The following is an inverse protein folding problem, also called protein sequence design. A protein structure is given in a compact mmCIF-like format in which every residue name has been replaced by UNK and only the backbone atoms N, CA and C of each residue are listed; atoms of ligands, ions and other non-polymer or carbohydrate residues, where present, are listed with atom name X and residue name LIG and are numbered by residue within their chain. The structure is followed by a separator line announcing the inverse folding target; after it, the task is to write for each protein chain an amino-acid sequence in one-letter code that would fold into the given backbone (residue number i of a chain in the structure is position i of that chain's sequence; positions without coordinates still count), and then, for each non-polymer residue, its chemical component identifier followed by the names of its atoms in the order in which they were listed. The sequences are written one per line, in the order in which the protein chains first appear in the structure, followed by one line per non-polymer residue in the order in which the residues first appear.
data_IF_143823417789
#
_entry.id   IF_143823417789
#
_cell.length_a   1.000
_cell.length_b   1.000
_cell.length_c   1.000
_cell.angle_alpha   90.00
_cell.angle_beta   90.00
_cell.angle_gamma   90.00
#
_symmetry.space_group_name_H-M   'P 1'
#
loop_
_entity.id
_entity.type
_entity.pdbx_description
1 polymer ?
#
# COMPACT_ATOMS: atom_id res chain seq x y z
N UNK A 1 -1.95 -3.07 -5.31
CA UNK A 1 -0.79 -2.61 -4.54
C UNK A 1 0.48 -3.73 -5.22
N UNK A 2 1.70 -3.77 -5.78
CA UNK A 2 2.17 -4.68 -6.32
C UNK A 2 3.94 -4.45 -5.02
N UNK A 3 4.62 -5.54 -4.12
CA UNK A 3 5.40 -5.18 -3.35
C UNK A 3 5.99 -6.93 -3.34
N UNK A 4 7.41 -6.43 -4.70
CA UNK A 4 7.98 -7.50 -4.41
C UNK A 4 9.49 -7.58 -3.27
N UNK A 5 9.44 -8.70 -2.77
CA UNK A 5 10.20 -9.02 -1.66
C UNK A 5 11.66 -10.10 -2.05
N UNK A 6 12.51 -9.38 -1.98
CA UNK A 6 14.12 -9.93 -2.12
C UNK A 6 14.79 -10.24 -1.60
N UNK A 7 15.74 -11.52 -0.78
CA UNK A 7 16.48 -11.76 0.18
C UNK A 7 15.06 -10.77 1.24
N UNK A 8 15.54 -9.69 1.76
CA UNK A 8 15.65 -8.87 3.09
C UNK A 8 15.04 -7.79 2.84
N UNK A 9 15.03 -7.50 1.38
CA UNK A 9 14.29 -6.37 0.86
C UNK A 9 12.98 -6.11 0.31
N UNK A 10 12.29 -5.28 0.87
CA UNK A 10 11.12 -5.09 -0.02
C UNK A 10 11.32 -3.60 -0.62
N UNK A 11 10.67 -4.10 -2.02
CA UNK A 11 10.38 -3.40 -3.25
C UNK A 11 8.80 -3.06 -3.71
N UNK A 12 8.86 -1.76 -3.59
CA UNK A 12 6.97 -1.30 -3.14
C UNK A 12 6.37 -0.59 -4.55
N UNK A 13 5.81 -0.67 -5.32
CA UNK A 13 5.30 0.02 -6.01
C UNK A 13 4.11 0.40 -6.28
N UNK A 14 4.08 1.65 -5.98
CA UNK A 14 2.45 2.48 -5.41
C UNK A 14 1.55 2.28 -6.48
N UNK A 15 0.13 1.88 -5.23
CA UNK A 15 -0.64 1.77 -6.31
C UNK A 15 -1.30 2.94 -7.15
N UNK A 16 -1.86 2.72 -7.96
CA UNK A 16 -2.55 3.83 -9.01
C UNK A 16 -3.84 3.97 -8.59
N UNK A 17 -4.13 4.88 -7.38
CA UNK A 17 -5.35 5.15 -6.79
C UNK A 17 -6.30 6.09 -7.65
N UNK A 18 -6.97 5.75 -7.83
CA UNK A 18 -8.46 6.85 -8.42
C UNK A 18 -9.18 7.21 -7.17
N UNK A 19 -9.37 7.86 -6.35
CA UNK A 19 -10.06 8.41 -5.23
C UNK A 19 -11.38 7.60 -4.74
N UNK A 20 -11.24 7.11 -3.61
CA UNK A 20 -12.53 6.21 -3.16
C UNK A 20 -12.01 5.04 -2.74
N UNK A 21 -10.92 4.44 -2.85
CA UNK A 21 -11.09 2.97 -2.84
C UNK A 21 -10.38 2.15 -1.57
N UNK A 22 -11.26 2.62 -0.62
CA UNK A 22 -10.40 2.50 0.90
C UNK A 22 -10.37 1.08 1.24
N UNK A 23 -11.51 0.20 0.94
CA UNK A 23 -11.23 -0.98 1.43
C UNK A 23 -11.22 -2.31 0.42
N UNK A 24 -10.63 -1.59 -0.50
CA UNK A 24 -9.90 -2.65 -1.41
C UNK A 24 -8.28 -2.80 -1.95
N UNK A 25 -7.61 -2.49 -1.23
CA UNK A 25 -6.18 -1.62 -1.43
C UNK A 25 -5.62 -3.25 -0.93
N UNK A 26 -5.42 -4.23 -2.54
CA UNK A 26 -4.83 -5.32 -1.84
C UNK A 26 -3.32 -5.03 -2.57
N UNK A 27 -2.86 -6.39 -1.28
CA UNK A 27 -1.32 -6.00 -1.28
C UNK A 27 -1.23 -7.87 -1.97
N UNK A 28 -0.08 -7.56 -3.13
CA UNK A 28 0.12 -9.11 -3.72
C UNK A 28 1.82 -8.68 -3.95
N UNK A 29 2.37 -10.04 -3.08
CA UNK A 29 3.47 -10.27 -2.59
C UNK A 29 4.33 -10.98 -3.82
N UNK A 30 5.78 -11.16 -4.25
CA UNK A 30 6.46 -11.45 -4.62
C UNK A 30 7.61 -11.88 -4.09
N UNK A 31 7.72 -13.32 -3.64
CA UNK A 31 9.00 -13.79 -2.79
C UNK A 31 10.23 -14.69 -3.66
N UNK A 32 11.25 -14.26 -3.42
CA UNK A 32 12.14 -14.93 -3.81
C UNK A 32 12.32 -16.55 -2.96
N UNK A 33 12.81 -17.52 -3.30
CA UNK A 33 13.30 -18.50 -3.42
C UNK A 33 13.36 -18.89 -1.70
N UNK A 34 14.39 -18.07 -0.63
CA UNK A 34 14.39 -17.93 0.30
C UNK A 34 13.47 -18.14 1.03
N UNK A 35 12.37 -17.61 0.78
CA UNK A 35 10.76 -17.24 1.48
C UNK A 35 9.88 -18.94 1.24
N UNK A 36 10.60 -20.02 0.39
CA UNK A 36 9.68 -20.94 -0.06
C UNK A 36 9.58 -22.08 1.15
N UNK A 37 8.11 -22.30 1.30
CA UNK A 37 7.81 -23.57 2.07
C UNK A 37 7.61 -22.50 3.83
N UNK A 38 7.69 -21.42 3.61
CA UNK A 38 7.64 -20.57 4.96
C UNK A 38 6.19 -20.10 4.65
N UNK A 39 5.67 -19.99 6.24
CA UNK A 39 4.48 -19.47 6.51
C UNK A 39 4.73 -18.05 7.00
N UNK A 40 4.13 -17.08 5.64
CA UNK A 40 4.67 -15.71 6.08
C UNK A 40 3.47 -14.65 6.62
N UNK A 41 4.03 -13.75 6.95
CA UNK A 41 3.22 -12.33 7.49
C UNK A 41 3.67 -11.17 7.34
N UNK A 42 2.50 -10.25 6.78
CA UNK A 42 2.90 -8.53 6.57
C UNK A 42 2.57 -8.01 7.67
N UNK A 43 3.18 -6.87 7.59
CA UNK A 43 2.73 -6.41 9.05
C UNK A 43 2.40 -5.05 8.37
N UNK A 44 1.26 -4.04 8.57
CA UNK A 44 1.58 -2.89 8.54
C UNK A 44 1.41 -2.04 9.66
N UNK A 45 2.07 -0.89 9.59
CA UNK A 45 2.53 0.32 10.67
C UNK A 45 1.90 1.44 10.33
N UNK A 46 0.23 1.67 10.08
CA UNK A 46 -0.31 2.98 10.54
C UNK A 46 0.66 4.04 10.45
N UNK A 47 -0.03 5.47 10.45
CA UNK A 47 0.55 6.69 10.85
C UNK A 47 0.52 6.88 12.25
N UNK A 48 -0.54 6.41 13.23
CA UNK A 48 -0.74 6.34 14.85
C UNK A 48 0.29 6.03 14.87
N UNK A 49 1.20 4.86 14.60
CA UNK A 49 1.90 4.38 14.56
C UNK A 49 1.82 2.79 15.19
N UNK A 50 0.69 2.57 15.07
CA UNK A 50 0.21 1.05 15.54
C UNK A 50 0.56 0.07 14.40
N UNK A 51 0.34 -0.94 14.62
CA UNK A 51 1.35 -2.45 13.86
C UNK A 51 0.30 -3.10 13.82
N UNK A 52 -0.23 -3.98 12.43
CA UNK A 52 -1.81 -4.71 11.72
C UNK A 52 -1.17 -5.83 11.25
N UNK A 53 -0.20 -7.15 11.74
CA UNK A 53 -0.08 -8.28 11.73
C UNK A 53 -1.23 -8.82 10.23
N UNK A 54 -0.81 -9.06 9.28
CA UNK A 54 -1.87 -10.41 8.20
C UNK A 54 -1.25 -11.51 7.83
N UNK A 55 -1.61 -12.29 7.94
CA UNK A 55 -1.26 -13.57 7.33
C UNK A 55 -1.29 -13.26 5.78
N UNK A 56 -0.25 -14.00 5.07
CA UNK A 56 -0.74 -14.19 3.75
C UNK A 56 -1.31 -15.17 3.19
N UNK A 57 -2.18 -15.09 2.38
CA UNK A 57 -2.95 -15.94 1.63
C UNK A 57 -2.85 -16.18 0.50
N UNK A 58 -1.97 -17.19 -0.35
CA UNK A 58 -1.42 -17.00 -1.67
C UNK A 58 -0.56 -16.06 -2.31
N UNK A 59 0.20 -15.85 -0.94
CA UNK A 59 0.94 -14.70 -1.49
C UNK A 59 0.45 -12.90 -1.58
N UNK A 60 -0.89 -12.94 -0.65
CA UNK A 60 -1.43 -11.83 -1.03
C UNK A 60 -2.10 -11.67 0.19
N UNK A 61 -2.26 -10.49 0.41
CA UNK A 61 -3.25 -9.84 1.46
C UNK A 61 -4.16 -8.66 1.38
N UNK A 62 -5.26 -8.27 2.33
CA UNK A 62 -5.58 -6.75 2.14
C UNK A 62 -5.14 -6.23 2.93
N UNK A 63 -4.55 -5.14 2.48
CA UNK A 63 -4.10 -3.94 3.55
C UNK A 63 -5.28 -3.46 4.46
N UNK A 64 -5.16 -3.54 5.96
CA UNK A 64 -5.69 -3.32 7.46
C UNK A 64 -6.38 -1.37 6.66
N UNK A 65 -7.51 -1.94 6.77
CA UNK A 65 -7.83 0.03 6.70
C UNK A 65 -7.70 0.42 8.15
N UNK A 66 -7.88 0.02 8.87
CA UNK A 66 -6.92 0.16 10.61
C UNK A 66 -5.83 1.40 10.20
N UNK A 67 -4.31 0.72 9.56
CA UNK A 67 -3.62 1.05 8.91
C UNK A 67 -3.30 2.32 8.13
N UNK A 68 -4.81 2.83 7.01
CA UNK A 68 -4.72 3.48 5.90
C UNK A 68 -5.83 4.66 7.03
N UNK A 69 -5.89 4.54 8.22
CA UNK A 69 -7.36 5.38 8.52
C UNK A 69 -6.73 7.14 8.88
N UNK A 70 -5.73 7.09 9.25
CA UNK A 70 -4.65 8.29 8.84
C UNK A 70 -4.08 8.51 8.17
N UNK A 71 -3.97 10.06 7.56
CA UNK A 71 -3.08 10.34 6.35
C UNK A 71 -1.91 10.80 7.35
N UNK A 72 -1.00 10.26 6.35
CA UNK A 72 0.93 9.83 6.19
C UNK A 72 1.28 8.87 6.03
N UNK A 73 2.69 8.46 6.01
CA UNK A 73 3.20 7.24 6.14
C UNK A 73 2.77 5.73 6.75
N UNK A 74 2.45 4.80 5.71
CA UNK A 74 2.46 3.76 6.16
C UNK A 74 3.73 2.40 5.98
N UNK A 75 3.85 2.35 7.30
CA UNK A 75 5.21 1.34 7.30
C UNK A 75 4.77 -0.14 6.43
N UNK A 76 5.51 -1.04 6.10
CA UNK A 76 5.52 -2.25 5.58
C UNK A 76 6.73 -3.36 6.22
N UNK A 77 6.58 -4.47 6.41
CA UNK A 77 7.41 -5.36 6.73
C UNK A 77 6.98 -6.63 6.62
N UNK A 78 7.38 -7.91 6.31
CA UNK A 78 7.02 -8.89 6.17
C UNK A 78 8.14 -9.92 7.05
N UNK A 79 7.95 -11.12 7.63
CA UNK A 79 8.01 -12.00 8.60
C UNK A 79 7.83 -13.76 7.59
N UNK A 80 8.65 -14.31 7.84
CA UNK A 80 8.80 -15.37 7.52
C UNK A 80 9.02 -16.71 8.16
N UNK A 81 8.69 -17.33 8.77
CA UNK A 81 8.39 -18.95 9.58
C UNK A 81 8.61 -19.96 8.61
N UNK A 82 9.68 -20.88 9.32
CA UNK A 82 9.67 -22.31 8.84
C UNK A 82 10.35 -22.89 10.19
N UNK A 83 9.95 -23.79 10.78
CA UNK A 83 10.09 -24.44 12.19
C UNK A 83 10.49 -23.26 13.29
N UNK A 84 12.44 -23.37 13.64
CA UNK A 84 12.77 -22.55 13.99
C UNK A 84 13.65 -21.63 13.38
N UNK A 85 13.40 -21.76 11.52
CA UNK A 85 14.14 -20.25 10.96
C UNK A 85 12.90 -19.07 10.88
N UNK A 86 13.65 -18.08 11.04
CA UNK A 86 12.65 -17.00 11.32
C UNK A 86 13.55 -15.95 10.32
N UNK A 87 12.91 -15.74 8.91
CA UNK A 87 13.36 -14.17 8.28
C UNK A 87 12.28 -13.24 8.29
N UNK A 88 13.03 -11.85 8.46
CA UNK A 88 12.53 -10.05 8.28
C UNK A 88 12.79 -9.70 7.11
N UNK A 89 11.96 -8.93 6.81
CA UNK A 89 12.58 -7.91 5.60
C UNK A 89 12.96 -6.74 6.85
N UNK A 90 13.90 -5.65 5.79
CA UNK A 90 13.40 -4.27 6.34
C UNK A 90 11.80 -3.64 6.08
N UNK A 91 11.91 -2.55 6.63
CA UNK A 91 10.50 -1.53 6.44
C UNK A 91 11.01 -0.62 5.41
N UNK A 92 9.47 -0.76 4.16
CA UNK A 92 9.45 0.05 3.45
C UNK A 92 8.11 0.51 3.93
N UNK A 93 8.15 2.27 3.07
CA UNK A 93 7.07 3.44 3.94
C UNK A 93 6.57 3.90 2.51
N UNK A 94 5.16 3.89 2.45
CA UNK A 94 4.25 4.39 1.11
C UNK A 94 3.49 5.39 1.43
N UNK A 95 3.44 6.41 0.78
CA UNK A 95 2.26 7.94 1.56
C UNK A 95 0.73 7.50 0.94
N UNK A 96 -0.26 7.53 2.19
CA UNK A 96 -1.23 7.69 2.01
C UNK A 96 -1.65 8.69 2.00
N UNK A 97 -2.36 9.41 0.72
CA UNK A 97 -2.95 10.65 0.71
C UNK A 97 -4.30 11.08 0.97
N UNK A 98 -4.65 12.42 1.76
CA UNK A 98 -5.46 12.73 2.60
C UNK A 98 -6.98 12.28 1.70
N UNK A 99 -7.22 12.56 1.13
CA UNK A 99 -8.14 11.85 0.17
C UNK A 99 -8.71 10.69 0.24
N UNK A 100 -7.59 9.74 0.69
CA UNK A 100 -7.73 8.44 0.47
C UNK A 100 -7.95 8.34 1.91
N UNK A 101 -8.05 9.21 3.33
CA UNK A 101 -8.42 9.23 4.54
C UNK A 101 -9.71 10.22 4.95
N UNK A 102 -10.27 10.69 4.31
CA UNK A 102 -11.75 10.55 4.78
C UNK A 102 -11.67 12.28 5.19
N UNK A 103 -10.60 13.07 4.93
CA UNK A 103 -10.39 14.66 4.66
C UNK A 103 -11.09 14.92 3.84
N UNK A 104 -12.25 16.37 4.70
CA UNK A 104 -12.49 16.84 3.01
C UNK A 104 -11.76 16.70 2.40
N UNK A 105 -12.01 16.98 0.65
CA UNK A 105 -11.17 17.40 -0.63
C UNK A 105 -11.02 18.85 -0.29
N UNK A 106 -9.26 18.70 -0.32
CA UNK A 106 -8.46 20.25 -0.46
C UNK A 106 -9.39 20.54 -1.43
N UNK A 107 -9.96 21.70 -2.02
CA UNK A 107 -10.90 22.21 -3.25
C UNK A 107 -9.64 22.34 -4.29
N UNK A 108 -10.36 21.23 -5.33
CA UNK A 108 -9.49 21.50 -6.37
C UNK A 108 -8.82 22.70 -6.66
N UNK A 109 -7.46 22.47 -6.62
CA UNK A 109 -6.91 23.93 -7.20
C UNK A 109 -7.67 24.37 -8.65
N UNK A 110 -8.04 25.11 -8.84
CA UNK A 110 -8.85 25.81 -9.90
C UNK A 110 -8.33 25.64 -11.27
N UNK A 111 -7.03 25.15 -11.55
CA UNK A 111 -6.56 25.16 -12.69
C UNK A 111 -6.94 23.82 -13.66
N UNK A 112 -7.21 22.59 -13.16
CA UNK A 112 -7.73 21.89 -13.68
C UNK A 112 -8.79 21.93 -14.71
N UNK A 113 -9.75 22.22 -14.12
CA UNK A 113 -11.05 22.39 -14.68
C UNK A 113 -10.61 23.73 -16.49
N UNK A 114 -10.51 24.20 -16.15
CA UNK A 114 -9.91 25.12 -17.55
C UNK A 114 -9.20 24.28 -18.69
N UNK A 115 -8.22 23.48 -18.46
CA UNK A 115 -7.62 22.67 -19.83
C UNK A 115 -8.95 21.55 -20.28
N UNK A 116 -9.84 21.30 -19.57
CA UNK A 116 -11.19 20.30 -20.10
C UNK A 116 -11.46 21.30 -20.81
N UNK A 117 -12.29 22.27 -21.10
CA UNK A 117 -13.28 23.61 -21.39
C UNK A 117 -12.16 24.26 -22.75
N UNK A 118 -11.21 24.18 -22.85
CA UNK A 118 -10.50 24.70 -23.75
C UNK A 118 -10.13 23.75 -24.77
N UNK A 119 -10.20 22.60 -24.56
CA UNK A 119 -10.19 21.15 -25.17
C UNK A 119 -11.69 20.81 -26.21
N UNK A 120 -12.54 21.48 -25.74
CA UNK A 120 -14.12 21.22 -26.06
C UNK A 120 -14.09 22.00 -27.36
N UNK A 121 -14.31 23.41 -26.84
CA UNK A 121 -14.53 24.45 -27.87
C UNK A 121 -13.55 24.69 -29.40
N UNK A 122 -12.62 24.11 -29.44
CA UNK A 122 -11.51 23.87 -30.24
C UNK A 122 -12.04 22.29 -31.47
N UNK A 123 -13.06 22.03 -31.29
CA UNK A 123 -14.00 20.76 -32.27
C UNK A 123 -15.13 21.23 -32.92
N UNK A 124 -15.51 22.42 -32.67
CA UNK A 124 -17.31 23.10 -32.96
C UNK A 124 -16.67 23.97 -33.89
#
# INVERSE_FOLDING_TARGET
MKIKVVNQRLYLEPPETAEGTREYLKAEFSFSEEWDGMTKMAFFRGADGENHPKLLEDDTCTVPAEALTAPGRVGVSVSGTLGETVITTDIKSFSVPATLSGGTPSDPEPTVWQEVLDKFEKVS
#
